data_IF_720717106630
#
_entry.id   IF_720717106630
#
_cell.length_a   1.000
_cell.length_b   1.000
_cell.length_c   1.000
_cell.angle_alpha   90.00
_cell.angle_beta   90.00
_cell.angle_gamma   90.00
#
_symmetry.space_group_name_H-M   'P 1'
#
loop_
_entity.id
_entity.type
_entity.pdbx_description
1 polymer ?
#
# COMPACT_ATOMS: atom_id res chain seq x y z
N UNK A 1 20.45 -11.96 -33.94
CA UNK A 1 19.64 -11.31 -32.52
C UNK A 1 20.28 -9.75 -32.65
N UNK A 2 19.53 -8.27 -33.13
CA UNK A 2 19.84 -7.21 -33.21
C UNK A 2 19.74 -6.74 -31.74
N UNK A 3 20.43 -5.80 -31.54
CA UNK A 3 20.18 -5.13 -29.95
C UNK A 3 18.95 -4.59 -29.97
N UNK A 4 18.16 -3.95 -31.42
CA UNK A 4 16.91 -3.79 -31.25
C UNK A 4 15.79 -4.97 -30.96
N UNK A 5 16.09 -6.12 -31.00
CA UNK A 5 14.94 -7.23 -30.22
C UNK A 5 15.92 -7.39 -29.02
N UNK A 6 16.84 -7.52 -28.33
CA UNK A 6 16.94 -7.76 -27.22
C UNK A 6 16.52 -6.55 -26.17
N UNK A 7 16.50 -5.46 -26.86
CA UNK A 7 15.92 -4.29 -26.01
C UNK A 7 13.91 -4.47 -26.16
N UNK A 8 13.37 -5.21 -26.91
CA UNK A 8 12.14 -4.98 -27.01
C UNK A 8 11.66 -5.93 -26.09
N UNK A 9 12.63 -7.16 -26.23
CA UNK A 9 12.29 -8.75 -25.33
C UNK A 9 12.56 -8.13 -23.29
N UNK A 10 13.50 -7.40 -23.42
CA UNK A 10 13.88 -7.08 -22.27
C UNK A 10 12.93 -5.96 -21.71
N UNK A 11 11.78 -5.01 -22.43
CA UNK A 11 11.24 -4.08 -21.84
C UNK A 11 9.98 -4.84 -21.62
N UNK A 12 9.59 -5.50 -22.64
CA UNK A 12 8.35 -6.76 -22.07
C UNK A 12 8.71 -7.34 -21.08
N UNK A 13 9.47 -8.21 -20.63
CA UNK A 13 9.97 -8.41 -19.44
C UNK A 13 9.84 -7.81 -18.29
N UNK A 14 10.52 -6.12 -18.43
CA UNK A 14 10.34 -5.41 -17.21
C UNK A 14 8.85 -5.31 -16.52
N UNK A 15 7.91 -4.83 -18.21
CA UNK A 15 6.14 -4.66 -17.82
C UNK A 15 5.84 -6.12 -17.47
N UNK A 16 5.77 -7.16 -17.40
CA UNK A 16 5.47 -8.38 -17.10
C UNK A 16 5.70 -8.52 -15.75
N UNK A 17 6.59 -8.30 -15.34
CA UNK A 17 7.45 -8.71 -13.71
C UNK A 17 6.61 -7.27 -12.88
N UNK A 18 6.68 -6.11 -13.51
CA UNK A 18 5.68 -4.89 -13.16
C UNK A 18 4.38 -5.29 -13.11
N UNK A 19 4.07 -6.00 -14.39
CA UNK A 19 2.32 -6.47 -13.65
C UNK A 19 2.33 -7.07 -12.72
N UNK A 20 3.05 -8.46 -12.76
CA UNK A 20 2.99 -9.29 -12.01
C UNK A 20 2.75 -8.62 -10.06
N UNK A 21 4.09 -7.75 -9.88
CA UNK A 21 4.11 -7.39 -8.89
C UNK A 21 2.80 -6.46 -8.23
N UNK A 22 2.46 -5.42 -9.17
CA UNK A 22 1.24 -4.27 -8.77
C UNK A 22 0.08 -5.61 -8.26
N UNK A 23 -0.26 -6.78 -9.35
CA UNK A 23 -1.71 -8.04 -8.61
C UNK A 23 -1.19 -8.31 -7.40
N UNK A 24 0.12 -9.36 -7.41
CA UNK A 24 0.58 -9.94 -6.24
C UNK A 24 0.74 -8.93 -4.86
N UNK A 25 1.26 -7.70 -4.88
CA UNK A 25 0.95 -6.84 -4.09
C UNK A 25 -0.14 -6.86 -3.39
N UNK A 26 -0.79 -6.48 -4.33
CA UNK A 26 -2.43 -6.50 -3.97
C UNK A 26 -3.22 -7.86 -3.09
N UNK A 27 -3.01 -8.63 -3.36
CA UNK A 27 -3.07 -9.98 -3.19
C UNK A 27 -3.20 -10.04 -1.62
N UNK A 28 -1.61 -9.96 -1.60
CA UNK A 28 -1.10 -10.11 -0.35
C UNK A 28 -1.70 -9.22 0.61
N UNK A 29 -1.97 -7.87 0.37
CA UNK A 29 -2.36 -7.03 1.32
C UNK A 29 -4.17 -7.52 1.22
N UNK A 30 -4.98 -7.92 0.72
CA UNK A 30 -6.15 -8.63 0.84
C UNK A 30 -6.10 -9.78 1.36
N UNK A 31 -4.57 -10.62 1.86
CA UNK A 31 -4.88 -11.74 2.33
C UNK A 31 -4.54 -11.26 4.14
N UNK A 32 -3.40 -10.18 3.94
CA UNK A 32 -3.20 -8.94 5.50
C UNK A 32 -4.67 -9.27 6.23
N UNK A 33 -5.81 -8.31 4.97
CA UNK A 33 -7.00 -8.06 6.13
C UNK A 33 -7.93 -9.14 6.08
N UNK A 34 -7.85 -10.58 5.58
CA UNK A 34 -8.12 -11.53 5.67
C UNK A 34 -7.77 -12.12 7.16
N UNK A 35 -6.38 -12.00 7.01
CA UNK A 35 -5.81 -12.89 8.38
C UNK A 35 -5.89 -11.94 9.67
N UNK A 36 -5.91 -10.74 9.31
CA UNK A 36 -6.35 -9.72 10.72
C UNK A 36 -7.92 -9.85 11.28
N UNK A 37 -8.64 -10.44 10.53
CA UNK A 37 -10.36 -10.80 10.85
C UNK A 37 -10.03 -12.11 11.08
N UNK A 38 -9.12 -13.07 10.72
CA UNK A 38 -9.29 -14.56 11.91
C UNK A 38 -8.65 -14.67 12.50
N UNK A 39 -7.55 -14.17 12.77
CA UNK A 39 -6.26 -14.51 13.85
C UNK A 39 -5.94 -13.64 14.33
N UNK A 40 -6.31 -12.30 14.61
CA UNK A 40 -5.98 -11.62 15.46
C UNK A 40 -7.23 -11.14 16.16
N UNK A 41 -8.24 -10.91 15.24
CA UNK A 41 -9.22 -10.42 15.89
C UNK A 41 -10.17 -9.17 15.91
N UNK A 42 -11.27 -8.79 15.58
CA UNK A 42 -11.55 -7.55 15.53
C UNK A 42 -11.83 -6.63 16.93
N UNK A 43 -11.81 -7.38 17.87
CA UNK A 43 -11.61 -6.87 19.10
C UNK A 43 -10.26 -6.14 19.40
N UNK A 44 -9.23 -6.23 18.74
CA UNK A 44 -8.16 -5.61 18.93
C UNK A 44 -7.74 -4.24 18.37
N UNK A 45 -9.48 -3.72 17.23
CA UNK A 45 -9.33 -2.61 17.20
C UNK A 45 -9.67 -1.72 18.17
N UNK A 46 -9.81 -1.96 19.18
CA UNK A 46 -9.91 -1.10 20.81
C UNK A 46 -8.35 -1.21 21.31
N UNK A 47 -7.66 -0.46 21.88
CA UNK A 47 -6.31 0.04 22.02
C UNK A 47 -6.06 -0.93 23.45
N UNK A 48 -6.42 -0.52 24.00
CA UNK A 48 -6.29 -1.44 25.52
C UNK A 48 -6.49 -2.70 25.43
N UNK A 49 -7.73 -3.08 24.40
CA UNK A 49 -7.93 -4.27 24.06
C UNK A 49 -6.51 -5.24 23.36
N UNK A 50 -5.79 -4.31 22.56
CA UNK A 50 -4.46 -4.55 21.84
C UNK A 50 -3.39 -5.32 22.74
N UNK A 51 -3.01 -4.20 23.81
CA UNK A 51 -1.93 -4.25 24.71
C UNK A 51 -2.04 -5.27 25.45
N UNK A 52 -3.18 -5.92 26.01
CA UNK A 52 -3.82 -6.72 26.40
C UNK A 52 -3.44 -7.85 26.30
N UNK A 53 -3.84 -8.49 25.07
CA UNK A 53 -3.43 -9.46 24.32
C UNK A 53 -2.53 -9.36 23.35
N UNK A 54 -1.09 -8.13 23.61
CA UNK A 54 -0.06 -8.60 22.69
C UNK A 54 0.75 -9.75 22.78
N UNK A 55 0.99 -10.65 23.27
CA UNK A 55 1.79 -11.49 24.08
C UNK A 55 1.41 -12.87 23.36
N UNK A 56 0.10 -12.84 22.71
CA UNK A 56 -0.84 -13.63 22.31
C UNK A 56 -0.59 -13.27 20.72
N UNK A 57 -0.91 -12.25 20.22
CA UNK A 57 -1.16 -11.52 18.76
C UNK A 57 0.64 -11.60 18.29
N UNK A 58 1.38 -11.10 19.06
CA UNK A 58 2.95 -10.35 18.64
C UNK A 58 3.48 -11.19 17.40
N UNK A 59 3.19 -12.53 17.26
CA UNK A 59 3.90 -13.39 16.21
C UNK A 59 3.06 -13.01 15.07
N UNK A 60 1.87 -13.32 15.25
CA UNK A 60 0.95 -12.54 14.06
C UNK A 60 1.01 -11.19 13.71
N UNK A 61 1.07 -10.48 14.43
CA UNK A 61 1.56 -8.76 13.80
C UNK A 61 2.49 -8.67 13.23
N UNK A 62 3.90 -9.25 13.71
CA UNK A 62 5.05 -9.21 13.28
C UNK A 62 4.49 -9.61 11.87
N UNK A 63 4.42 -11.06 11.35
CA UNK A 63 4.18 -11.46 10.21
C UNK A 63 3.20 -10.28 9.37
N UNK A 64 2.10 -10.13 9.87
CA UNK A 64 1.32 -9.10 9.04
C UNK A 64 1.66 -7.75 8.49
N UNK A 65 2.34 -7.32 9.49
CA UNK A 65 3.42 -6.07 9.04
C UNK A 65 4.92 -6.68 8.39
N UNK A 66 5.25 -7.51 7.99
CA UNK A 66 6.10 -8.27 6.93
C UNK A 66 5.60 -8.05 5.60
N UNK A 67 4.39 -8.77 6.27
CA UNK A 67 3.72 -9.30 4.72
C UNK A 67 3.27 -7.61 4.09
N UNK A 68 3.02 -7.00 4.73
CA UNK A 68 2.52 -5.43 4.72
C UNK A 68 3.64 -4.70 3.88
N UNK A 69 4.34 -4.62 4.52
CA UNK A 69 5.89 -3.82 3.46
C UNK A 69 6.25 -4.79 2.20
N UNK A 70 6.68 -6.40 2.54
CA UNK A 70 6.50 -6.86 1.00
C UNK A 70 5.53 -6.23 -0.25
N UNK A 71 4.18 -6.01 0.20
CA UNK A 71 3.06 -5.29 -0.57
C UNK A 71 3.82 -4.29 -1.28
N UNK A 72 3.82 -3.28 -0.34
CA UNK A 72 4.62 -1.98 -0.35
C UNK A 72 5.64 -1.92 -1.54
N UNK A 73 6.26 -2.88 -1.10
CA UNK A 73 7.98 -2.90 -2.09
C UNK A 73 7.38 -2.96 -3.59
N UNK A 74 6.47 -4.64 -3.28
CA UNK A 74 5.69 -4.78 -5.04
C UNK A 74 5.10 -3.52 -5.41
N UNK A 75 4.27 -2.80 -4.80
CA UNK A 75 3.77 -1.69 -5.21
C UNK A 75 4.49 -0.52 -5.93
N UNK A 76 5.92 -0.37 -5.06
CA UNK A 76 6.96 0.48 -5.75
C UNK A 76 7.26 -0.04 -7.40
N UNK A 77 8.34 -1.12 -7.39
CA UNK A 77 8.41 -1.76 -8.44
C UNK A 77 6.99 -1.53 -9.55
N UNK A 78 5.73 -1.72 -9.40
CA UNK A 78 4.74 -1.43 -10.22
C UNK A 78 4.69 -0.21 -10.77
N UNK A 79 5.00 0.85 -9.68
CA UNK A 79 5.04 2.40 -10.28
C UNK A 79 6.11 2.80 -10.81
N UNK A 80 7.25 2.37 -11.03
CA UNK A 80 8.11 2.24 -11.97
C UNK A 80 8.32 1.77 -13.00
N UNK A 81 7.68 0.50 -13.33
CA UNK A 81 6.73 -0.39 -14.55
C UNK A 81 6.10 0.82 -15.38
N UNK A 82 4.98 1.72 -14.36
CA UNK A 82 4.09 2.53 -15.14
C UNK A 82 4.88 3.70 -15.78
N UNK A 83 5.67 4.25 -14.93
CA UNK A 83 6.33 5.12 -15.27
C UNK A 83 7.32 5.30 -16.80
N UNK A 84 7.95 3.48 -16.91
CA UNK A 84 8.69 3.30 -17.64
C UNK A 84 7.18 3.29 -19.17
N UNK A 85 6.73 2.58 -18.80
CA UNK A 85 5.85 2.20 -19.77
C UNK A 85 4.84 3.64 -20.40
N UNK A 86 4.73 4.80 -19.59
CA UNK A 86 3.69 6.07 -19.71
C UNK A 86 4.47 6.68 -20.44
N UNK A 87 5.55 7.07 -19.90
CA UNK A 87 6.78 8.40 -20.18
C UNK A 87 6.90 8.75 -21.54
N UNK A 88 6.86 7.31 -22.91
CA UNK A 88 6.31 8.29 -24.15
C UNK A 88 5.38 8.96 -24.40
N UNK A 89 3.88 8.52 -23.33
CA UNK A 89 2.69 9.49 -24.24
C UNK A 89 2.26 10.23 -23.34
N UNK A 90 2.81 10.50 -21.91
CA UNK A 90 2.45 11.47 -21.17
C UNK A 90 3.43 11.45 -19.92
N UNK A 91 4.62 11.86 -19.89
CA UNK A 91 5.44 11.88 -19.26
C UNK A 91 5.78 12.56 -18.00
N UNK A 92 4.96 14.14 -18.36
CA UNK A 92 4.66 14.98 -17.00
C UNK A 92 3.76 14.39 -15.78
N UNK A 93 2.77 13.85 -16.09
CA UNK A 93 1.78 13.05 -15.21
C UNK A 93 2.13 11.98 -15.04
N UNK A 94 2.89 10.99 -15.61
CA UNK A 94 3.68 9.52 -15.40
C UNK A 94 4.55 10.26 -14.01
N UNK A 95 5.80 10.81 -14.48
CA UNK A 95 6.48 11.15 -13.63
C UNK A 95 6.37 11.46 -11.92
N UNK A 96 5.44 12.59 -12.35
CA UNK A 96 4.32 13.16 -11.11
C UNK A 96 3.65 12.07 -10.08
N UNK A 97 3.05 11.27 -10.65
CA UNK A 97 2.08 9.84 -10.74
C UNK A 97 3.42 8.98 -9.73
N UNK A 98 4.30 8.51 -10.46
CA UNK A 98 5.63 7.88 -9.62
C UNK A 98 6.09 8.35 -8.91
N UNK A 99 6.44 10.03 -8.37
CA UNK A 99 7.33 10.47 -7.36
C UNK A 99 5.96 10.53 -6.23
N UNK A 100 4.73 10.97 -6.63
CA UNK A 100 3.91 10.39 -5.28
C UNK A 100 3.67 8.93 -4.82
N UNK A 101 3.61 8.29 -5.48
CA UNK A 101 2.93 7.07 -5.20
C UNK A 101 4.46 6.45 -4.48
N UNK A 102 5.23 6.99 -5.01
CA UNK A 102 6.80 6.40 -4.44
C UNK A 102 6.84 7.01 -2.69
N UNK A 103 6.52 8.48 -2.90
CA UNK A 103 7.27 9.12 -1.66
C UNK A 103 5.72 8.26 -0.39
N UNK A 104 4.41 7.87 -1.00
CA UNK A 104 3.15 7.23 -0.19
C UNK A 104 3.62 6.48 0.19
N UNK A 105 4.49 5.42 -0.68
CA UNK A 105 4.68 4.02 -0.47
C UNK A 105 5.48 3.90 0.52
N UNK A 106 6.88 5.20 0.35
CA UNK A 106 7.82 4.74 1.50
C UNK A 106 7.65 5.64 3.35
N UNK A 107 6.19 5.91 2.90
CA UNK A 107 5.96 6.64 4.33
C UNK A 107 5.02 5.18 4.97
N UNK A 108 4.00 4.83 3.83
CA UNK A 108 3.52 3.32 4.37
C UNK A 108 4.51 2.45 4.90
N UNK A 109 5.79 2.17 4.39
CA UNK A 109 6.60 1.42 4.49
C UNK A 109 6.92 1.02 6.20
N UNK A 110 7.51 2.18 6.18
CA UNK A 110 7.51 2.96 7.59
C UNK A 110 6.31 2.81 8.54
N UNK A 111 5.46 2.98 8.41
CA UNK A 111 4.49 2.57 8.89
C UNK A 111 4.13 0.97 9.40
N UNK A 112 4.93 0.11 8.73
CA UNK A 112 4.90 -1.09 8.74
C UNK A 112 5.66 -1.88 9.68
N UNK A 113 6.33 -1.09 10.73
CA UNK A 113 6.99 -1.72 11.74
C UNK A 113 7.16 -1.30 13.24
N UNK A 114 5.74 -1.04 13.63
CA UNK A 114 4.86 -0.69 14.57
C UNK A 114 5.99 -1.28 15.73
N UNK A 115 5.99 -2.88 15.76
CA UNK A 115 6.15 -3.66 17.02
C UNK A 115 7.67 -3.46 17.30
N UNK A 116 8.61 -2.65 16.68
CA UNK A 116 10.13 -1.98 16.76
C UNK A 116 9.58 -0.82 18.29
N UNK A 117 8.64 -0.57 18.23
CA UNK A 117 8.33 0.74 19.63
C UNK A 117 7.09 -0.18 20.64
N UNK A 118 6.49 -0.99 19.89
CA UNK A 118 5.37 -1.42 20.54
C UNK A 118 5.81 -2.97 21.51
N UNK A 119 7.06 -3.52 21.14
CA UNK A 119 7.31 -4.60 21.79
C UNK A 119 8.29 -3.97 23.28
N UNK A 120 8.96 -3.41 23.62
CA UNK A 120 9.67 -3.23 25.12
C UNK A 120 8.08 -2.65 25.75
N UNK A 121 7.25 -1.54 25.08
CA UNK A 121 5.95 -1.62 25.96
C UNK A 121 5.39 -2.27 26.64
N UNK A 122 4.97 -3.74 25.69
CA UNK A 122 4.33 -5.14 25.76
C UNK A 122 5.07 -5.15 27.23
N UNK A 123 6.17 -5.71 26.76
CA UNK A 123 7.01 -6.59 27.52
C UNK A 123 7.01 -5.53 29.30
N UNK A 124 7.01 -4.30 29.70
CA UNK A 124 7.07 -3.88 30.84
C UNK A 124 5.43 -3.69 31.66
N UNK A 125 4.74 -3.72 30.21
CA UNK A 125 3.13 -3.84 30.48
C UNK A 125 2.80 -5.59 31.77
N UNK A 126 3.43 -6.18 31.01
CA UNK A 126 2.88 -7.71 30.84
C UNK A 126 4.41 -7.90 32.11
N UNK A 127 5.06 -6.91 32.96
CA UNK A 127 6.33 -7.51 33.50
C UNK A 127 5.91 -8.02 34.77
N UNK A 128 6.60 -9.16 35.55
CA UNK A 128 6.02 -9.40 37.33
C UNK A 128 6.38 -7.81 38.01
N UNK A 129 5.00 -7.71 38.63
CA UNK A 129 5.77 -6.22 39.47
C UNK A 129 4.88 -5.23 38.83
N UNK A 130 4.25 -5.20 37.72
CA UNK A 130 3.82 -4.24 37.33
C UNK A 130 2.69 -3.80 37.75
N UNK A 131 2.61 -2.38 38.74
CA UNK A 131 1.53 -1.94 39.02
C UNK A 131 0.26 -1.18 38.32
N UNK A 132 -1.24 -0.90 38.36
CA UNK A 132 -2.01 -0.40 37.78
C UNK A 132 -2.22 1.22 37.11
N UNK A 133 -0.72 1.93 37.85
CA UNK A 133 -0.76 2.96 38.01
C UNK A 133 0.63 2.93 36.66
N UNK A 134 1.00 2.16 36.76
CA UNK A 134 2.59 1.93 36.08
C UNK A 134 1.89 1.41 34.61
N UNK A 135 0.79 0.43 34.59
CA UNK A 135 0.35 -0.17 33.36
C UNK A 135 -0.64 1.30 32.90
N UNK A 136 -0.85 1.88 33.56
CA UNK A 136 -1.94 3.43 32.82
C UNK A 136 -1.15 3.89 31.96
N UNK A 137 -0.07 4.45 32.21
CA UNK A 137 1.05 4.74 31.98
C UNK A 137 1.49 4.39 30.68
N UNK A 138 1.82 3.32 30.14
CA UNK A 138 1.96 2.26 28.98
C UNK A 138 0.92 2.03 28.18
N UNK A 139 -0.51 2.07 28.71
CA UNK A 139 -1.42 2.18 27.83
C UNK A 139 -1.27 3.75 27.05
N UNK A 140 -0.93 4.56 27.74
CA UNK A 140 -0.82 6.13 27.51
C UNK A 140 0.03 6.12 26.39
N UNK A 141 1.25 5.77 26.67
CA UNK A 141 2.56 5.81 25.60
C UNK A 141 2.00 4.84 24.62
N UNK A 142 1.19 3.89 24.36
CA UNK A 142 0.89 2.79 23.50
C UNK A 142 -0.27 3.52 22.52
N UNK A 143 -1.21 4.23 22.96
CA UNK A 143 -1.99 5.37 22.45
C UNK A 143 -1.32 6.37 21.43
N UNK A 144 0.05 6.96 22.04
CA UNK A 144 1.48 7.75 21.44
C UNK A 144 1.56 6.85 20.26
N UNK A 145 1.96 5.61 20.55
CA UNK A 145 2.58 5.03 19.30
C UNK A 145 1.16 4.92 17.94
N UNK A 146 0.70 4.52 18.59
CA UNK A 146 -0.26 3.83 17.32
C UNK A 146 -0.60 5.22 16.73
N UNK A 147 -1.11 6.46 17.28
CA UNK A 147 -1.51 7.99 16.69
C UNK A 147 -0.17 8.28 16.16
N UNK A 148 0.96 7.54 15.74
CA UNK A 148 1.50 8.55 15.19
C UNK A 148 1.89 7.13 14.20
N UNK A 149 1.22 5.69 14.41
CA UNK A 149 1.42 5.08 13.45
C UNK A 149 -0.01 5.18 11.94
N UNK A 150 -0.72 5.76 12.69
CA UNK A 150 -2.12 6.12 11.92
C UNK A 150 -1.71 7.24 11.30
N UNK A 151 -1.16 7.96 11.61
CA UNK A 151 -0.92 9.53 10.93
C UNK A 151 -0.04 8.78 9.65
N UNK A 152 0.93 8.28 9.69
CA UNK A 152 1.57 7.70 8.67
C UNK A 152 0.78 6.88 7.45
N UNK A 153 0.22 6.07 8.12
CA UNK A 153 -0.90 4.95 7.29
C UNK A 153 -1.58 6.41 6.61
N UNK A 154 -2.28 7.45 7.47
CA UNK A 154 -3.26 8.03 6.68
C UNK A 154 -2.39 9.23 5.49
N UNK A 155 -1.44 9.40 5.93
CA UNK A 155 0.15 10.48 5.23
C UNK A 155 0.23 9.69 4.52
N UNK A 156 0.87 7.82 4.16
CA UNK A 156 0.62 7.57 2.51
C UNK A 156 -0.23 7.10 2.29
N UNK A 157 -1.03 6.58 2.24
CA UNK A 157 -2.45 6.36 1.35
C UNK A 157 -2.93 8.34 0.78
N UNK A 158 -2.70 9.08 1.53
CA UNK A 158 -2.98 10.31 0.81
C UNK A 158 -2.42 10.51 -0.71
N UNK A 159 -0.77 10.36 -0.35
CA UNK A 159 0.46 10.68 -1.17
C UNK A 159 -0.05 10.03 -2.36
N UNK A 160 -0.01 8.30 -1.89
CA UNK A 160 -0.39 7.23 -2.97
C UNK A 160 -1.29 7.76 -3.49
N UNK A 161 -2.48 8.06 -3.29
CA UNK A 161 -3.52 8.04 -4.09
C UNK A 161 -3.83 9.52 -5.01
N UNK A 162 -2.95 10.61 -4.09
CA UNK A 162 -2.30 11.38 -5.38
C UNK A 162 -1.63 10.90 -6.49
N UNK A 163 -0.38 10.41 -6.16
CA UNK A 163 0.01 10.05 -7.26
C UNK A 163 -0.32 8.58 -8.26
N UNK A 164 -1.40 7.75 -7.70
CA UNK A 164 -2.66 7.04 -8.62
C UNK A 164 -3.07 7.95 -9.56
N UNK A 165 -4.17 9.49 -8.97
CA UNK A 165 -3.98 10.07 -10.12
C UNK A 165 -3.38 10.22 -11.18
N UNK A 166 -2.62 11.16 -10.83
CA UNK A 166 -1.83 11.41 -12.04
C UNK A 166 -1.35 10.00 -12.93
N UNK A 167 -0.83 9.24 -12.32
CA UNK A 167 -0.71 7.70 -12.93
C UNK A 167 -1.96 7.78 -13.89
N UNK A 168 -3.43 7.58 -13.47
CA UNK A 168 -4.27 7.47 -14.43
C UNK A 168 -4.89 8.49 -15.31
N UNK A 169 -4.14 9.51 -15.02
CA UNK A 169 -4.40 10.81 -15.89
C UNK A 169 -3.17 10.14 -17.35
N UNK A 170 -2.52 9.96 -16.94
CA UNK A 170 -1.34 9.20 -17.89
C UNK A 170 -1.83 8.13 -18.71
N UNK A 171 -2.72 7.53 -18.09
CA UNK A 171 -3.24 6.32 -18.42
C UNK A 171 -3.92 6.71 -19.62
N UNK A 172 -5.13 7.99 -19.30
CA UNK A 172 -6.09 7.77 -20.64
C UNK A 172 -5.21 8.69 -21.62
N UNK A 173 -4.09 9.13 -22.03
CA UNK A 173 -2.99 9.21 -23.12
C UNK A 173 -2.62 8.36 -23.82
N UNK A 174 -2.49 7.05 -23.03
CA UNK A 174 -1.89 5.73 -23.48
C UNK A 174 -2.87 4.81 -24.11
N UNK A 175 -2.53 4.39 -25.61
CA UNK A 175 -3.49 3.34 -25.68
C UNK A 175 -3.34 1.92 -25.46
N UNK A 176 -1.96 1.76 -24.95
CA UNK A 176 -1.99 0.54 -24.34
C UNK A 176 -2.87 0.05 -22.97
N UNK A 177 -3.35 0.82 -22.21
CA UNK A 177 -4.33 1.42 -20.94
C UNK A 177 -5.49 1.86 -21.61
N UNK A 178 -5.82 2.42 -22.24
CA UNK A 178 -7.05 3.25 -23.03
C UNK A 178 -7.55 3.61 -21.28
N UNK A 179 -9.00 5.10 -21.92
CA UNK A 179 -9.89 5.50 -21.31
C UNK A 179 -10.15 5.11 -20.46
N UNK A 180 -11.24 3.77 -20.16
CA UNK A 180 -11.64 2.73 -19.30
C UNK A 180 -10.56 3.25 -17.95
N UNK A 181 -9.33 2.27 -18.28
CA UNK A 181 -8.62 2.05 -17.02
C UNK A 181 -7.83 3.40 -16.37
N UNK A 182 -7.81 4.57 -17.39
CA UNK A 182 -7.58 6.06 -16.65
C UNK A 182 -8.66 6.38 -16.28
N UNK A 183 -10.04 6.24 -16.31
CA UNK A 183 -10.78 6.98 -15.72
C UNK A 183 -11.59 5.82 -14.59
N UNK A 184 -11.39 4.84 -14.41
CA UNK A 184 -11.56 4.23 -13.07
C UNK A 184 -10.31 4.35 -11.91
N UNK A 185 -9.22 4.43 -12.62
CA UNK A 185 -8.22 4.83 -11.72
C UNK A 185 -8.02 6.38 -10.90
N UNK A 186 -8.66 7.39 -11.81
CA UNK A 186 -8.98 8.73 -11.44
C UNK A 186 -10.23 8.26 -10.21
N UNK A 187 -11.04 7.66 -10.53
CA UNK A 187 -12.92 7.57 -9.25
C UNK A 187 -11.82 7.36 -8.20
N UNK A 188 -11.07 5.83 -8.77
CA UNK A 188 -10.27 4.99 -7.24
C UNK A 188 -9.29 6.71 -6.36
N UNK A 189 -8.53 7.60 -7.42
CA UNK A 189 -8.10 8.52 -6.68
C UNK A 189 -8.86 9.45 -5.77
N UNK A 190 -9.71 9.52 -6.54
CA UNK A 190 -10.42 10.59 -5.97
C UNK A 190 -11.25 9.99 -4.19
N UNK A 191 -11.62 8.55 -4.41
CA UNK A 191 -12.26 8.06 -2.95
C UNK A 191 -10.79 7.89 -2.13
N UNK A 192 -9.51 7.26 -2.44
CA UNK A 192 -8.65 6.99 -1.64
C UNK A 192 -8.27 8.74 -0.88
N UNK A 193 -8.14 9.54 -1.43
CA UNK A 193 -7.51 10.76 -1.20
C UNK A 193 -8.67 11.77 0.06
N UNK A 194 -9.79 11.01 -0.58
CA UNK A 194 -10.96 11.42 0.29
C UNK A 194 -11.45 10.70 1.49
N UNK A 195 -11.23 9.15 1.25
CA UNK A 195 -11.13 9.02 2.56
C UNK A 195 -9.98 9.19 3.46
N UNK A 196 -8.67 9.39 3.03
CA UNK A 196 -7.95 10.03 3.46
C UNK A 196 -8.04 11.33 4.64
N UNK A 197 -8.64 12.39 3.91
CA UNK A 197 -8.97 14.17 4.29
C UNK A 197 -10.34 13.75 5.15
N UNK A 198 -11.13 12.62 5.08
CA UNK A 198 -12.32 12.48 6.13
C UNK A 198 -11.64 11.52 7.35
N UNK A 199 -10.95 11.16 7.19
CA UNK A 199 -10.07 10.61 8.88
C UNK A 199 -9.50 11.48 9.27
N UNK A 200 -8.91 12.92 8.76
CA UNK A 200 -8.13 14.01 9.58
C UNK A 200 -9.68 14.59 10.29
N UNK A 201 -11.05 14.12 9.93
CA UNK A 201 -11.92 14.87 10.63
C UNK A 201 -12.73 14.40 11.91
N UNK A 202 -12.60 12.82 11.51
CA UNK A 202 -13.31 12.19 12.71
C UNK A 202 -12.56 10.78 12.11
N UNK A 203 -11.90 10.37 13.50
CA UNK A 203 -11.24 9.27 13.53
C UNK A 203 -12.28 7.94 13.31
N UNK A 204 -12.07 7.30 11.40
CA UNK A 204 -13.43 6.39 11.51
C UNK A 204 -12.78 5.12 10.36
N UNK A 205 -13.27 4.02 10.04
CA UNK A 205 -12.93 3.36 9.54
C UNK A 205 -13.01 3.56 7.71
N UNK A 206 -13.26 4.64 7.42
CA UNK A 206 -13.48 5.43 6.26
C UNK A 206 -12.06 5.50 5.71
N UNK A 207 -11.33 4.94 6.27
CA UNK A 207 -9.31 4.52 5.53
C UNK A 207 -9.54 3.65 4.97
N UNK A 208 -10.35 2.83 5.62
CA UNK A 208 -10.25 0.96 4.45
C UNK A 208 -10.88 1.49 3.11
N UNK A 209 -11.69 2.49 2.69
CA UNK A 209 -11.89 3.23 1.28
C UNK A 209 -10.91 3.02 0.85
N UNK A 210 -9.82 4.09 1.54
CA UNK A 210 -8.84 4.27 0.55
C UNK A 210 -7.89 3.30 0.34
N UNK A 211 -7.43 2.63 1.37
CA UNK A 211 -6.83 1.36 1.16
C UNK A 211 -7.21 0.27 -0.15
N UNK A 212 -8.17 -0.16 0.23
CA UNK A 212 -8.98 -0.65 -0.87
C UNK A 212 -9.12 0.04 -2.61
N UNK A 213 -9.08 1.42 -2.49
CA UNK A 213 -9.11 1.83 -3.82
C UNK A 213 -7.10 1.54 -4.03
N UNK A 214 -6.61 2.21 -3.41
CA UNK A 214 -4.92 1.66 -3.76
C UNK A 214 -4.75 0.17 -4.32
N UNK A 215 -5.80 -1.23 -3.71
CA UNK A 215 -5.41 -2.74 -4.44
C UNK A 215 -6.33 -2.53 -5.10
N UNK A 216 -7.45 -2.30 -5.75
CA UNK A 216 -8.13 -1.93 -6.66
C UNK A 216 -7.50 -1.60 -8.08
N UNK A 217 -6.44 -0.22 -7.52
CA UNK A 217 -6.01 -0.04 -8.82
C UNK A 217 -4.75 -0.74 -9.05
N UNK A 218 -4.45 -1.54 -8.54
CA UNK A 218 -2.80 -1.71 -8.37
C UNK A 218 -3.21 -2.97 -9.20
N UNK A 219 -4.27 -3.64 -9.22
CA UNK A 219 -4.62 -5.21 -9.73
C UNK A 219 -4.96 -4.41 -11.26
N UNK A 220 -6.11 -3.60 -11.19
CA UNK A 220 -6.23 -2.84 -12.71
C UNK A 220 -5.51 -2.80 -13.85
N UNK A 221 -4.18 -1.91 -13.04
CA UNK A 221 -3.30 -1.36 -14.20
C UNK A 221 -2.74 -2.45 -13.81
N UNK A 222 -2.11 -3.32 -13.23
CA UNK A 222 -1.20 -4.76 -13.31
C UNK A 222 -1.68 -5.30 -14.46
N UNK A 223 -2.81 -5.74 -14.09
CA UNK A 223 -3.40 -6.72 -15.63
C UNK A 223 -3.52 -5.90 -16.13
N UNK A 224 -3.69 -4.72 -17.02
CA UNK A 224 -3.72 -4.14 -18.10
C UNK A 224 -2.02 -4.03 -18.67
N UNK A 225 -1.54 -3.92 -17.72
CA UNK A 225 0.28 -3.81 -17.91
C UNK A 225 0.63 -5.26 -18.40
N UNK A 226 0.21 -6.63 -17.93
CA UNK A 226 0.35 -8.02 -18.24
C UNK A 226 -0.37 -8.17 -19.42
N UNK A 227 -1.42 -7.41 -19.73
CA UNK A 227 -1.98 -7.83 -21.45
C UNK A 227 -1.63 -7.23 -22.49
N UNK A 228 -0.66 -5.41 -22.38
CA UNK A 228 -0.34 -4.92 -23.15
C UNK A 228 1.23 -5.83 -23.15
N UNK A 229 1.63 -5.88 -22.43
CA UNK A 229 2.87 -7.08 -22.78
C UNK A 229 2.91 -8.05 -23.39
N UNK A 230 1.69 -8.67 -23.13
CA UNK A 230 1.03 -9.85 -24.23
C UNK A 230 1.16 -9.73 -25.69
N UNK A 231 0.13 -8.55 -25.81
CA UNK A 231 0.01 -8.17 -27.14
C UNK A 231 0.81 -7.55 -28.01
N UNK A 232 1.73 -7.28 -27.57
CA UNK A 232 3.01 -6.42 -28.35
C UNK A 232 4.03 -7.64 -28.88
N UNK A 233 4.03 -8.81 -28.00
CA UNK A 233 4.49 -10.69 -27.84
C UNK A 233 3.84 -10.82 -29.07
N UNK A 234 2.84 -10.61 -29.79
CA UNK A 234 2.55 -11.40 -30.54
C UNK A 234 2.22 -10.53 -32.29
N UNK A 235 2.62 -9.38 -31.95
CA UNK A 235 2.72 -8.39 -33.14
C UNK A 235 4.35 -7.83 -33.53
N UNK A 236 5.14 -8.89 -32.85
CA UNK A 236 6.54 -9.00 -33.22
C UNK A 236 6.76 -10.21 -33.92
#
# INVERSE_FOLDING_TARGET
MSAESYLSDQNLSALRWGGWAGMLGSFILLFVFGFLAVLVGLDTLDIEAEILRYPDIRAARVIENTLYLAATALWMVHAVTLLISLRRTALAPALAGCVFMGLGLVILATGAIPHTMTDPVADLYHAPGATPEGQAVLVSIWHAIQGIVDTLVITGIALTSVGMGFLSVAMLRSPGYGAWTGTVGILLAVAGTGSAIMSLIDPSDIIAVGVFALIFFQIAAGWKTLRFAGFSAGTA
#
